data_IF_623333230976
#
_entry.id   IF_623333230976
#
_cell.length_a   1.000
_cell.length_b   1.000
_cell.length_c   1.000
_cell.angle_alpha   90.00
_cell.angle_beta   90.00
_cell.angle_gamma   90.00
#
_symmetry.space_group_name_H-M   'P 1'
#
loop_
_entity.id
_entity.type
_entity.pdbx_description
1 polymer ?
#
# COMPACT_ATOMS: atom_id res chain seq x y z
N UNK A 1 -17.38 -18.23 38.68
CA UNK A 1 -17.06 -17.16 37.68
C UNK A 1 -15.38 -17.74 37.18
N UNK A 2 -14.84 -19.01 36.94
CA UNK A 2 -13.55 -19.27 37.29
C UNK A 2 -13.13 -20.43 36.11
N UNK A 3 -14.29 -20.65 35.07
CA UNK A 3 -13.65 -22.10 34.16
C UNK A 3 -13.66 -21.63 33.15
N UNK A 4 -14.00 -20.39 32.68
CA UNK A 4 -13.94 -19.71 31.31
C UNK A 4 -12.94 -18.92 30.58
N UNK A 5 -12.40 -18.18 31.41
CA UNK A 5 -11.08 -17.35 31.39
C UNK A 5 -10.07 -18.06 31.83
N UNK A 6 -9.88 -19.56 31.80
CA UNK A 6 -8.75 -20.59 31.35
C UNK A 6 -8.51 -20.84 30.36
N UNK A 7 -9.44 -21.00 29.55
CA UNK A 7 -10.15 -21.60 28.15
C UNK A 7 -8.97 -20.35 26.94
N UNK A 8 -9.39 -19.16 27.23
CA UNK A 8 -8.89 -18.14 26.44
C UNK A 8 -7.46 -17.95 26.23
N UNK A 9 -7.10 -18.30 27.80
CA UNK A 9 -5.38 -17.75 27.55
C UNK A 9 -4.42 -19.19 26.70
N UNK A 10 -5.11 -20.07 26.22
CA UNK A 10 -4.22 -21.52 26.05
C UNK A 10 -4.63 -21.41 24.61
N UNK A 11 -6.27 -20.91 23.92
CA UNK A 11 -5.79 -20.33 22.33
C UNK A 11 -5.46 -19.31 22.23
N UNK A 12 -5.40 -18.05 22.51
CA UNK A 12 -4.64 -17.04 22.37
C UNK A 12 -3.71 -16.75 23.27
N UNK A 13 -2.24 -17.00 22.77
CA UNK A 13 -1.49 -16.32 23.87
C UNK A 13 -1.86 -15.65 24.37
N UNK A 14 -0.61 -15.16 25.35
CA UNK A 14 -0.69 -13.92 26.40
C UNK A 14 -1.17 -12.37 25.37
N UNK A 15 -1.95 -11.71 26.03
CA UNK A 15 -2.68 -10.82 25.61
C UNK A 15 -1.19 -9.21 25.91
N UNK A 16 -0.39 -9.34 24.26
CA UNK A 16 0.82 -8.46 24.94
C UNK A 16 0.12 -7.14 24.52
N UNK A 17 0.92 -5.91 25.46
CA UNK A 17 0.82 -4.75 25.31
C UNK A 17 1.12 -3.94 24.15
N UNK A 18 0.21 -3.31 23.50
CA UNK A 18 0.27 -2.94 21.81
C UNK A 18 1.40 -2.78 21.34
N UNK A 19 2.78 -2.55 22.15
CA UNK A 19 4.39 -2.28 22.08
C UNK A 19 4.68 -3.81 21.50
N UNK A 20 4.68 -4.32 22.32
CA UNK A 20 5.30 -6.37 22.30
C UNK A 20 4.16 -6.99 21.39
N UNK A 21 3.36 -6.62 20.70
CA UNK A 21 2.16 -7.19 20.09
C UNK A 21 2.95 -6.56 18.48
N UNK A 22 2.87 -5.56 18.35
CA UNK A 22 3.53 -4.85 16.83
C UNK A 22 5.12 -5.04 16.70
N UNK A 23 5.74 -5.30 17.95
CA UNK A 23 7.72 -6.59 17.42
C UNK A 23 7.23 -7.82 16.92
N UNK A 24 6.12 -8.59 17.92
CA UNK A 24 5.67 -10.32 17.74
C UNK A 24 5.63 -9.89 16.31
N UNK A 25 4.26 -9.20 15.56
CA UNK A 25 3.99 -9.29 14.92
C UNK A 25 4.49 -8.55 13.69
N UNK A 26 6.00 -8.16 13.87
CA UNK A 26 6.86 -7.64 12.73
C UNK A 26 7.79 -9.26 12.39
N UNK A 27 8.00 -9.66 13.83
CA UNK A 27 9.37 -10.98 13.75
C UNK A 27 7.79 -12.20 12.84
N UNK A 28 6.88 -12.32 12.62
CA UNK A 28 6.06 -13.44 12.45
C UNK A 28 6.17 -12.83 11.25
N UNK A 29 5.53 -11.56 10.76
CA UNK A 29 6.10 -11.31 9.18
C UNK A 29 6.94 -11.46 8.81
N UNK A 30 8.03 -11.42 9.00
CA UNK A 30 9.48 -11.71 8.96
C UNK A 30 9.52 -13.60 8.15
N UNK A 31 9.32 -14.03 9.28
CA UNK A 31 9.11 -15.52 8.93
C UNK A 31 8.20 -15.67 7.87
N UNK A 32 6.87 -15.06 7.46
CA UNK A 32 6.33 -15.43 6.64
C UNK A 32 6.82 -15.25 5.38
N UNK A 33 7.64 -14.06 5.44
CA UNK A 33 8.13 -13.37 3.98
C UNK A 33 9.21 -14.38 3.25
N UNK A 34 9.84 -15.26 4.29
CA UNK A 34 11.15 -16.26 4.64
C UNK A 34 10.63 -17.16 3.40
N UNK A 35 9.31 -17.63 4.40
CA UNK A 35 8.85 -19.18 3.63
C UNK A 35 7.71 -18.63 2.23
N UNK A 36 6.87 -17.98 1.79
CA UNK A 36 6.74 -17.19 0.72
C UNK A 36 7.69 -17.05 -0.25
N UNK A 37 9.17 -16.61 0.26
CA UNK A 37 10.50 -16.77 -1.03
C UNK A 37 10.42 -18.29 -1.04
N UNK A 38 11.09 -18.81 0.35
CA UNK A 38 11.28 -20.35 -0.35
C UNK A 38 10.08 -21.32 -0.67
N UNK A 39 8.82 -20.86 -1.02
CA UNK A 39 8.12 -21.30 -1.51
C UNK A 39 7.92 -21.02 -3.52
N UNK A 40 8.62 -20.12 -3.56
CA UNK A 40 8.73 -19.40 -4.69
C UNK A 40 7.67 -18.57 -4.92
N UNK A 41 6.76 -18.06 -3.52
CA UNK A 41 5.98 -17.01 -4.01
C UNK A 41 6.57 -15.43 -4.61
N UNK A 42 6.29 -15.02 -5.48
CA UNK A 42 6.70 -13.83 -6.56
C UNK A 42 6.12 -12.63 -6.16
N UNK A 43 5.04 -12.63 -5.99
CA UNK A 43 4.53 -11.07 -5.18
C UNK A 43 3.73 -11.42 -3.90
N UNK A 44 3.62 -10.87 -2.99
CA UNK A 44 2.81 -10.60 -1.84
C UNK A 44 3.20 -8.72 -1.15
N UNK A 45 1.18 -8.59 -0.72
CA UNK A 45 0.96 -7.42 -0.49
C UNK A 45 0.82 -7.23 1.38
N UNK A 46 1.37 -6.90 1.97
CA UNK A 46 1.31 -6.30 3.38
C UNK A 46 0.30 -5.23 3.85
N UNK A 47 -0.86 -5.26 4.91
CA UNK A 47 -1.62 -4.07 5.40
C UNK A 47 -0.82 -4.19 6.53
N UNK A 48 0.28 -2.98 6.42
CA UNK A 48 1.24 -2.45 7.78
C UNK A 48 0.09 -1.60 8.52
N UNK A 49 -0.48 -0.66 7.68
CA UNK A 49 -1.10 0.80 8.48
C UNK A 49 -2.61 0.80 7.79
N UNK A 50 -3.74 1.15 8.16
CA UNK A 50 -4.55 1.65 7.65
C UNK A 50 -5.07 3.32 8.21
N UNK A 51 -5.76 4.04 7.52
CA UNK A 51 -5.75 5.40 7.10
C UNK A 51 -7.24 5.00 8.41
N UNK A 52 -8.13 4.54 8.86
CA UNK A 52 -8.39 4.04 10.21
C UNK A 52 -7.67 3.97 11.02
N UNK A 53 -6.69 3.71 11.10
CA UNK A 53 -5.71 3.58 12.16
C UNK A 53 -4.68 4.69 12.64
N UNK A 54 -5.16 5.84 12.59
CA UNK A 54 -4.86 7.11 12.54
C UNK A 54 -5.57 7.51 13.72
N UNK A 55 -6.96 7.23 13.60
CA UNK A 55 -7.92 7.68 14.62
C UNK A 55 -7.80 7.08 16.20
N UNK A 56 -7.11 6.22 16.55
CA UNK A 56 -6.74 5.46 17.54
C UNK A 56 -5.77 6.37 18.35
N UNK A 57 -5.47 6.10 20.06
CA UNK A 57 -4.70 6.83 20.76
C UNK A 57 -3.42 7.35 19.88
N UNK A 58 -3.06 8.64 20.18
CA UNK A 58 -2.08 9.65 19.97
C UNK A 58 -0.79 8.63 20.27
N UNK A 59 -0.38 8.45 21.16
CA UNK A 59 0.85 7.75 21.62
C UNK A 59 0.85 5.96 20.93
N UNK A 60 -0.45 5.76 20.75
CA UNK A 60 0.08 3.83 20.15
C UNK A 60 0.31 4.54 18.70
N UNK A 61 -0.41 5.68 17.64
CA UNK A 61 -0.07 5.54 16.66
C UNK A 61 1.48 6.26 16.36
N UNK A 62 1.87 6.83 17.14
CA UNK A 62 3.13 7.26 17.58
C UNK A 62 4.15 6.43 17.43
N UNK A 63 4.06 5.32 18.66
CA UNK A 63 4.69 4.33 18.58
C UNK A 63 4.42 3.84 17.47
N UNK A 64 4.06 3.20 16.94
CA UNK A 64 3.72 2.27 14.92
C UNK A 64 4.69 2.79 14.16
N UNK A 65 4.01 4.81 14.51
CA UNK A 65 5.05 4.85 13.06
C UNK A 65 6.33 4.89 13.65
N UNK A 66 6.89 5.50 14.77
CA UNK A 66 8.76 5.37 15.33
C UNK A 66 9.07 3.65 15.10
N UNK A 67 8.08 2.73 15.17
CA UNK A 67 8.75 1.47 14.85
C UNK A 67 8.84 0.53 13.94
N UNK A 68 8.00 1.67 12.80
CA UNK A 68 8.09 1.73 11.29
C UNK A 68 9.10 2.55 10.83
N UNK A 69 9.52 3.33 10.68
CA UNK A 69 11.12 3.97 11.05
C UNK A 69 11.98 2.91 11.02
N UNK A 70 11.95 2.49 12.18
CA UNK A 70 13.02 1.49 12.87
C UNK A 70 13.65 0.12 11.82
N UNK A 71 11.99 -0.23 11.49
CA UNK A 71 11.79 -1.38 10.41
C UNK A 71 12.92 -1.18 8.76
N UNK A 72 11.79 -0.09 8.45
CA UNK A 72 12.23 0.62 7.29
C UNK A 72 14.02 0.79 7.28
N UNK A 73 13.95 1.26 8.38
CA UNK A 73 15.81 1.81 8.04
C UNK A 73 16.33 0.33 8.33
N UNK A 74 16.11 -0.05 8.98
CA UNK A 74 16.83 -1.55 9.31
C UNK A 74 16.95 -2.58 8.05
N UNK A 75 15.57 -2.59 7.16
CA UNK A 75 15.46 -3.32 5.84
C UNK A 75 16.66 -2.70 4.82
N UNK A 76 17.36 -1.74 4.99
CA UNK A 76 18.45 -1.16 3.96
C UNK A 76 19.51 -1.65 4.47
N UNK A 77 19.62 -2.67 5.84
CA UNK A 77 21.34 -2.60 5.80
C UNK A 77 21.73 -4.03 5.37
N UNK A 78 23.06 -4.12 4.89
CA UNK A 78 23.52 -5.34 3.61
C UNK A 78 22.72 -6.27 4.38
N UNK A 79 22.32 -7.16 5.54
CA UNK A 79 21.76 -8.75 6.52
C UNK A 79 20.39 -8.23 6.04
N UNK A 80 19.68 -7.66 5.68
CA UNK A 80 18.48 -7.55 5.69
C UNK A 80 18.05 -8.70 5.06
N UNK A 81 16.35 -8.54 5.39
CA UNK A 81 15.69 -9.95 4.66
C UNK A 81 15.41 -9.22 2.75
N UNK A 82 15.49 -8.43 2.88
CA UNK A 82 14.98 -7.28 1.58
C UNK A 82 16.17 -7.70 0.40
N UNK A 83 17.14 -7.16 1.31
CA UNK A 83 18.58 -7.44 0.24
C UNK A 83 19.05 -8.80 0.11
N UNK A 84 19.16 -9.98 0.93
CA UNK A 84 19.34 -11.52 1.24
C UNK A 84 18.60 -12.13 0.33
N UNK A 85 16.98 -11.30 -0.46
CA UNK A 85 16.51 -12.41 -1.09
C UNK A 85 16.00 -11.66 -2.65
N UNK A 86 16.96 -10.30 -2.28
CA UNK A 86 16.46 -9.60 -3.57
C UNK A 86 15.45 -9.29 -3.90
N UNK A 87 14.47 -9.00 -3.01
CA UNK A 87 13.13 -8.52 -2.87
C UNK A 87 13.02 -7.05 -3.32
N UNK A 88 12.44 -6.58 -4.30
CA UNK A 88 11.70 -5.09 -4.87
C UNK A 88 10.84 -4.81 -3.50
N UNK A 89 10.77 -3.60 -3.12
CA UNK A 89 9.74 -2.83 -2.27
C UNK A 89 9.11 -1.85 -2.67
N UNK A 90 7.48 -1.78 -2.36
CA UNK A 90 6.90 -0.71 -2.89
C UNK A 90 6.13 -0.92 -1.30
N UNK A 91 5.94 0.75 -1.29
CA UNK A 91 5.29 1.29 -0.62
C UNK A 91 3.99 1.86 -1.00
N UNK A 92 2.93 1.08 -0.72
CA UNK A 92 1.39 1.86 -1.48
C UNK A 92 0.52 2.28 -0.52
N UNK A 93 -0.12 3.68 -0.67
CA UNK A 93 -1.68 4.29 0.05
C UNK A 93 -1.24 5.45 -0.23
N UNK A 94 -1.58 6.36 0.70
CA UNK A 94 -1.42 7.99 0.87
C UNK A 94 -0.30 8.29 1.78
N UNK A 95 0.56 8.62 0.81
CA UNK A 95 1.97 9.07 1.40
C UNK A 95 2.05 10.19 1.81
N UNK A 96 1.45 11.21 2.12
CA UNK A 96 0.89 12.79 2.44
C UNK A 96 0.45 12.64 3.32
N UNK A 97 -0.37 11.56 4.30
CA UNK A 97 -0.20 11.24 5.53
C UNK A 97 0.82 11.04 6.46
N UNK A 98 2.05 10.35 6.07
CA UNK A 98 2.71 10.25 6.93
C UNK A 98 4.02 11.50 7.11
N UNK A 99 4.59 11.32 7.87
CA UNK A 99 5.21 12.03 8.36
C UNK A 99 6.96 12.09 7.56
N UNK A 100 7.45 13.58 7.51
CA UNK A 100 8.46 13.26 6.73
C UNK A 100 9.43 12.19 6.71
N UNK A 101 10.22 12.07 7.74
CA UNK A 101 10.89 11.20 8.20
C UNK A 101 10.50 9.66 7.40
N UNK A 102 9.20 9.03 7.96
CA UNK A 102 8.65 7.67 6.94
C UNK A 102 9.05 7.96 5.74
N UNK A 103 8.46 8.95 5.18
CA UNK A 103 8.27 9.02 3.79
C UNK A 103 9.59 8.85 3.06
N UNK A 104 10.50 9.64 3.81
CA UNK A 104 11.78 9.27 2.89
C UNK A 104 12.22 8.36 3.34
N UNK A 105 12.37 7.33 4.60
CA UNK A 105 12.88 6.30 4.41
C UNK A 105 12.20 5.30 3.79
N UNK A 106 11.12 5.09 3.56
CA UNK A 106 9.87 4.70 2.29
C UNK A 106 11.02 4.88 0.57
N UNK A 107 10.72 5.89 0.34
CA UNK A 107 11.33 6.32 -0.84
C UNK A 107 12.53 5.73 -1.11
N UNK A 108 13.34 5.71 -0.31
CA UNK A 108 14.95 5.98 0.05
C UNK A 108 15.25 4.52 -0.26
N UNK A 109 14.15 3.26 0.38
CA UNK A 109 14.03 1.77 0.64
C UNK A 109 13.44 1.34 -1.19
N UNK A 110 12.67 2.28 -2.15
CA UNK A 110 11.93 1.71 -3.09
C UNK A 110 13.06 2.13 -4.09
N UNK A 111 14.04 3.13 -3.74
CA UNK A 111 15.00 3.04 -4.72
C UNK A 111 16.39 2.26 -4.69
N UNK A 112 16.75 1.83 -3.55
CA UNK A 112 17.50 0.57 -3.62
C UNK A 112 17.18 -0.57 -3.88
N UNK A 113 15.85 -0.74 -3.50
CA UNK A 113 15.64 -1.88 -4.38
C UNK A 113 14.96 -1.96 -5.66
N UNK A 114 15.03 -0.98 -5.95
CA UNK A 114 14.02 -1.18 -7.88
C UNK A 114 14.55 -1.45 -8.65
N UNK A 115 16.35 -2.28 -8.56
CA UNK A 115 16.76 -3.05 -9.55
C UNK A 115 16.55 -4.60 -8.95
N UNK A 116 15.78 -4.76 -8.45
CA UNK A 116 15.68 -6.34 -7.32
C UNK A 116 14.74 -6.73 -8.34
N UNK A 117 14.94 -8.05 -8.84
CA UNK A 117 14.15 -9.36 -9.24
C UNK A 117 13.64 -9.98 -8.52
N UNK A 118 13.80 -10.59 -7.42
CA UNK A 118 13.09 -11.63 -6.58
C UNK A 118 11.95 -11.31 -6.14
N UNK A 119 11.60 -11.39 -5.02
CA UNK A 119 10.04 -11.16 -4.87
C UNK A 119 9.67 -9.48 -4.80
N UNK A 120 8.98 -9.07 -5.25
CA UNK A 120 7.76 -8.06 -5.12
C UNK A 120 7.22 -7.60 -4.14
N UNK A 121 7.91 -6.74 -2.97
CA UNK A 121 6.64 -6.43 -1.53
C UNK A 121 5.83 -5.49 -1.47
N UNK A 122 4.81 -5.36 -1.24
CA UNK A 122 4.15 -4.19 -1.50
C UNK A 122 3.17 -4.21 0.05
N UNK A 123 3.84 -2.93 0.38
CA UNK A 123 3.38 -2.19 1.92
C UNK A 123 2.56 -1.37 1.73
N UNK A 124 1.20 -1.73 2.53
CA UNK A 124 0.08 -0.99 1.85
C UNK A 124 0.58 -0.01 3.55
N UNK A 125 0.47 1.42 3.76
CA UNK A 125 0.88 1.90 4.97
C UNK A 125 -0.20 3.73 4.13
N UNK A 126 -0.93 3.58 5.46
CA UNK A 126 -1.66 4.93 5.47
C UNK A 126 -2.87 4.82 4.03
N UNK A 127 -3.18 3.18 3.97
CA UNK A 127 -3.81 3.04 2.83
C UNK A 127 -5.31 2.11 3.16
N UNK A 128 -6.32 2.91 2.27
CA UNK A 128 -7.60 2.35 2.41
C UNK A 128 -8.38 1.79 1.01
N UNK A 129 -8.79 1.33 0.70
CA UNK A 129 -9.76 1.04 -0.66
C UNK A 129 -10.02 2.24 -1.04
N UNK A 130 -11.42 2.65 -0.26
CA UNK A 130 -11.99 4.25 -0.69
C UNK A 130 -10.98 5.24 -0.94
N UNK A 131 -9.73 5.25 -0.09
CA UNK A 131 -8.87 6.05 -0.52
C UNK A 131 -8.08 6.29 -1.59
N UNK A 132 -8.20 4.91 -1.91
CA UNK A 132 -7.11 4.75 -3.53
C UNK A 132 -8.21 5.00 -4.19
N UNK A 133 -9.21 4.42 -4.58
CA UNK A 133 -10.36 4.73 -5.28
C UNK A 133 -11.00 6.19 -5.66
N UNK A 134 -10.96 6.77 -4.55
CA UNK A 134 -11.60 8.94 -4.71
C UNK A 134 -9.92 9.57 -4.92
N UNK A 135 -8.66 9.09 -4.97
CA UNK A 135 -7.29 9.27 -5.45
C UNK A 135 -7.43 9.16 -6.85
N UNK A 136 -7.41 7.75 -6.98
CA UNK A 136 -7.61 7.36 -8.57
C UNK A 136 -8.47 7.85 -9.46
N UNK A 137 -9.29 8.16 -9.32
CA UNK A 137 -10.84 9.20 -9.68
C UNK A 137 -9.72 10.81 -10.03
N UNK A 138 -9.79 10.93 -8.79
CA UNK A 138 -9.21 12.58 -8.59
C UNK A 138 -7.81 12.72 -9.95
N UNK A 139 -6.86 12.03 -9.75
CA UNK A 139 -5.84 11.78 -10.69
C UNK A 139 -6.37 11.80 -12.34
N UNK A 140 -7.27 10.88 -12.51
CA UNK A 140 -7.57 10.54 -13.58
C UNK A 140 -8.42 11.69 -14.36
N UNK A 141 -9.19 12.49 -13.41
CA UNK A 141 -9.85 13.47 -13.98
C UNK A 141 -8.74 14.49 -13.68
N UNK A 142 -7.69 14.92 -13.49
CA UNK A 142 -6.50 15.69 -13.52
C UNK A 142 -5.78 15.72 -14.77
N UNK A 143 -5.40 14.44 -15.42
CA UNK A 143 -4.65 13.91 -15.99
C UNK A 143 -5.32 14.57 -17.47
N UNK A 144 -6.50 13.97 -17.74
CA UNK A 144 -7.46 14.17 -19.18
C UNK A 144 -7.51 15.57 -18.87
N UNK A 145 -8.22 16.84 -17.75
CA UNK A 145 -8.02 17.92 -18.53
C UNK A 145 -6.94 18.86 -18.19
N UNK A 146 -5.98 18.23 -18.05
CA UNK A 146 -4.51 18.25 -18.71
C UNK A 146 -4.39 18.80 -20.19
N UNK A 147 -4.45 17.24 -20.16
CA UNK A 147 -4.50 16.68 -21.64
C UNK A 147 -5.28 17.43 -22.89
N UNK A 148 -6.70 17.56 -22.22
CA UNK A 148 -7.71 18.61 -22.97
C UNK A 148 -6.89 19.99 -23.21
N UNK A 149 -6.14 20.56 -21.80
CA UNK A 149 -5.88 22.33 -22.29
C UNK A 149 -4.67 22.12 -23.13
N UNK A 150 -3.49 21.33 -22.94
CA UNK A 150 -2.84 21.21 -24.02
C UNK A 150 -3.28 20.76 -25.40
N UNK A 151 -4.10 20.13 -25.92
CA UNK A 151 -4.68 19.94 -26.90
C UNK A 151 -5.52 21.30 -27.70
N UNK A 152 -6.06 21.81 -26.74
CA UNK A 152 -6.78 23.42 -26.87
C UNK A 152 -5.28 24.41 -27.16
N UNK A 153 -4.40 24.43 -26.48
CA UNK A 153 -3.29 25.52 -26.27
C UNK A 153 -2.17 25.42 -27.82
N UNK A 154 -2.73 24.12 -28.51
CA UNK A 154 -2.32 23.91 -29.70
C UNK A 154 -2.78 23.80 -30.95
N UNK A 155 -3.97 24.24 -31.02
CA UNK A 155 -4.91 24.49 -32.21
C UNK A 155 -5.01 26.16 -32.60
N UNK A 156 -4.22 26.49 -32.98
CA UNK A 156 -4.45 27.36 -34.22
C UNK A 156 -5.12 27.23 -34.95
N UNK A 157 -6.29 27.47 -35.40
CA UNK A 157 -6.77 28.23 -36.74
C UNK A 157 -6.65 26.79 -37.65
N UNK A 158 -7.64 25.76 -37.64
CA UNK A 158 -8.34 25.11 -38.68
C UNK A 158 -9.61 24.34 -38.61
N UNK A 159 -10.29 24.81 -39.45
CA UNK A 159 -11.51 24.32 -39.39
C UNK A 159 -12.52 23.33 -39.99
N UNK A 160 -12.49 22.55 -38.71
CA UNK A 160 -13.47 21.26 -39.28
C UNK A 160 -14.00 20.84 -37.86
N UNK A 161 -15.13 21.43 -37.81
CA UNK A 161 -15.68 22.02 -36.02
C UNK A 161 -16.50 20.75 -35.48
N UNK A 162 -16.78 20.02 -36.41
CA UNK A 162 -17.81 19.00 -36.27
C UNK A 162 -17.32 17.61 -35.63
N UNK A 163 -16.56 16.56 -36.22
CA UNK A 163 -16.05 15.29 -36.26
C UNK A 163 -15.13 16.00 -34.67
N UNK A 164 -14.61 17.02 -34.57
CA UNK A 164 -13.64 17.09 -33.37
C UNK A 164 -14.16 17.41 -31.82
N UNK A 165 -15.56 17.93 -32.42
CA UNK A 165 -15.89 18.07 -30.62
C UNK A 165 -16.31 16.70 -29.95
N UNK A 166 -17.14 15.87 -30.76
CA UNK A 166 -17.29 14.53 -30.73
C UNK A 166 -16.25 13.84 -30.26
N UNK A 167 -14.76 13.90 -30.80
CA UNK A 167 -13.49 13.12 -30.45
C UNK A 167 -13.32 14.04 -29.20
N UNK A 168 -13.48 15.20 -28.92
CA UNK A 168 -13.32 15.87 -27.47
C UNK A 168 -13.56 15.55 -26.52
N UNK A 169 -15.23 15.50 -26.43
CA UNK A 169 -16.20 14.56 -25.65
C UNK A 169 -15.98 13.03 -25.19
N UNK A 170 -15.30 12.21 -26.23
CA UNK A 170 -14.80 11.11 -25.91
C UNK A 170 -13.60 10.79 -25.34
N UNK A 171 -12.49 12.02 -25.69
CA UNK A 171 -11.24 11.98 -24.79
C UNK A 171 -11.54 12.20 -23.62
N UNK A 172 -12.74 13.23 -23.15
CA UNK A 172 -12.93 13.27 -21.48
C UNK A 172 -13.62 12.95 -20.80
N UNK A 173 -14.15 11.41 -21.15
CA UNK A 173 -14.63 10.24 -20.63
C UNK A 173 -13.88 9.84 -19.99
N UNK A 174 -13.59 9.37 -18.62
CA UNK A 174 -12.57 8.34 -18.02
C UNK A 174 -13.56 6.82 -18.03
N UNK A 175 -12.59 6.21 -18.69
CA UNK A 175 -12.46 4.57 -18.71
C UNK A 175 -11.59 3.95 -17.45
N UNK A 176 -11.98 2.80 -17.17
CA UNK A 176 -11.50 2.06 -16.48
C UNK A 176 -10.14 2.14 -16.43
N UNK A 177 -9.47 1.70 -17.46
CA UNK A 177 -8.11 2.13 -17.83
C UNK A 177 -7.27 3.54 -17.07
N UNK A 178 -8.17 4.34 -17.21
CA UNK A 178 -7.82 5.40 -16.59
C UNK A 178 -7.71 5.60 -14.95
N UNK A 179 -8.72 4.64 -14.52
CA UNK A 179 -8.38 4.70 -13.23
C UNK A 179 -7.64 4.04 -12.70
N UNK A 180 -7.53 2.51 -13.50
CA UNK A 180 -6.22 1.28 -12.99
C UNK A 180 -4.60 1.98 -13.04
N UNK A 181 -5.13 2.80 -13.93
CA UNK A 181 -3.05 3.10 -13.97
C UNK A 181 -3.08 4.62 -12.62
N UNK A 182 -4.20 5.00 -11.74
CA UNK A 182 -3.68 6.31 -10.64
C UNK A 182 -4.05 5.07 -9.56
N UNK A 183 -4.31 4.00 -9.69
CA UNK A 183 -4.09 3.47 -8.44
C UNK A 183 -3.20 3.23 -7.74
N UNK A 184 -2.65 3.42 -6.41
CA UNK A 184 -1.73 3.21 -5.77
C UNK A 184 -1.48 1.46 -5.85
N UNK A 185 -1.64 0.82 -6.30
CA UNK A 185 -1.41 -0.55 -6.44
C UNK A 185 -1.62 -1.11 -7.94
N UNK A 186 -1.49 -0.20 -9.10
CA UNK A 186 -1.29 -0.23 -10.20
C UNK A 186 -0.34 -1.41 -10.67
N UNK A 187 0.68 -0.96 -10.49
CA UNK A 187 1.68 -2.27 -10.63
C UNK A 187 1.86 -3.82 -10.12
N UNK A 188 0.65 -4.05 -9.09
CA UNK A 188 0.15 -4.82 -8.44
C UNK A 188 -0.54 -6.11 -8.88
N UNK A 189 -0.80 -6.92 -9.55
CA UNK A 189 -1.49 -7.66 -10.11
C UNK A 189 -2.76 -8.29 -9.18
N UNK A 190 -4.04 -8.98 -9.45
CA UNK A 190 -5.19 -9.34 -8.35
C UNK A 190 -4.10 -10.39 -7.56
N UNK A 191 -4.65 -10.65 -6.59
CA UNK A 191 -4.21 -11.38 -5.38
C UNK A 191 -4.91 -12.92 -5.36
N UNK A 192 -4.12 -13.71 -5.55
CA UNK A 192 -4.85 -14.79 -5.46
C UNK A 192 -5.87 -15.59 -4.59
N UNK A 193 -4.24 -15.02 -3.46
CA UNK A 193 -5.36 -15.28 -1.66
C UNK A 193 -4.52 -14.26 -0.72
N UNK A 194 -5.87 -13.93 -0.50
CA UNK A 194 -6.09 -13.04 0.70
C UNK A 194 -6.32 -13.92 2.26
N UNK A 195 -5.13 -13.12 2.92
CA UNK A 195 -5.30 -13.86 4.46
C UNK A 195 -5.23 -13.22 5.36
N UNK A 196 -6.13 -12.72 6.43
CA UNK A 196 -6.46 -12.66 8.00
C UNK A 196 -6.20 -13.31 8.53
N UNK A 197 -5.52 -12.81 9.73
CA UNK A 197 -5.26 -13.35 10.38
C UNK A 197 -6.28 -12.66 11.89
N UNK A 198 -6.15 -13.44 13.13
CA UNK A 198 -6.80 -13.11 14.25
C UNK A 198 -8.60 -13.34 14.21
N UNK A 199 -8.93 -14.55 13.61
CA UNK A 199 -10.28 -14.75 13.06
C UNK A 199 -11.54 -13.87 13.07
N UNK A 200 -10.96 -12.61 12.60
CA UNK A 200 -12.14 -12.11 12.23
C UNK A 200 -12.32 -12.42 10.61
N UNK A 201 -13.76 -12.08 10.62
CA UNK A 201 -14.44 -12.60 8.78
C UNK A 201 -14.69 -11.17 8.34
N UNK A 202 -13.47 -10.14 8.04
CA UNK A 202 -13.67 -8.38 7.38
C UNK A 202 -12.65 -8.22 6.95
N UNK A 203 -12.47 -7.55 5.29
CA UNK A 203 -11.83 -6.95 4.45
C UNK A 203 -11.10 -5.81 5.02
N UNK A 204 -11.71 -5.15 6.10
CA UNK A 204 -11.73 -4.08 7.03
C UNK A 204 -11.10 -2.86 6.12
N UNK A 205 -11.48 -2.53 4.27
CA UNK A 205 -11.18 -1.91 3.47
C UNK A 205 -9.20 -1.68 3.03
N UNK A 206 -9.54 -3.37 2.41
CA UNK A 206 -8.07 -3.78 2.35
C UNK A 206 -8.00 -4.60 0.66
N UNK A 207 -7.66 -3.75 -0.68
CA UNK A 207 -7.54 -4.65 -2.13
C UNK A 207 -9.25 -4.96 -2.93
N UNK A 208 -10.03 -4.65 -1.95
CA UNK A 208 -11.90 -4.56 -2.22
C UNK A 208 -12.55 -3.02 -2.20
#
# INVERSE_FOLDING_TARGET
METGDMLRSTIYGPMMLPPAGHKAGFLALTSMLKYCYELGIKRVSIYSFSIDNFKRRPNEVQYVMDLMLEKIQGSLKEKSIVQKYGARVYFRGNMTLLTKPIRVAAEKAMVATANNTGMMLFICVAYTYTDEIVHAIQESCNNKWVGIQEANGSKAWNQEIRDEEYQMEEKAIIKLRDIEKHMYMDVAPDPDILIQTSGEHRLSNFQL
#
